data_IF_521486497210
#
_entry.id   IF_521486497210
#
_cell.length_a   1.000
_cell.length_b   1.000
_cell.length_c   1.000
_cell.angle_alpha   90.00
_cell.angle_beta   90.00
_cell.angle_gamma   90.00
#
_symmetry.space_group_name_H-M   'P 1'
#
loop_
_entity.id
_entity.type
_entity.pdbx_description
1 polymer ?
#
# COMPACT_ATOMS: atom_id res chain seq x y z
N UNK A 1 -23.15 12.42 -17.45
CA UNK A 1 -23.37 12.00 -15.59
C UNK A 1 -23.72 10.49 -15.63
N UNK A 2 -23.21 10.00 -14.58
CA UNK A 2 -22.89 8.94 -14.24
C UNK A 2 -24.62 8.77 -13.83
N UNK A 3 -24.87 6.98 -14.13
CA UNK A 3 -26.25 7.11 -13.85
C UNK A 3 -25.87 5.56 -13.10
N UNK A 4 -26.48 5.79 -11.57
CA UNK A 4 -26.38 4.89 -11.01
C UNK A 4 -27.35 3.28 -11.03
N UNK A 5 -26.72 2.33 -10.77
CA UNK A 5 -27.61 1.30 -10.76
C UNK A 5 -28.72 1.71 -9.69
N UNK A 6 -29.73 1.17 -10.19
CA UNK A 6 -30.78 0.98 -9.18
C UNK A 6 -30.91 -0.03 -7.77
N UNK A 7 -29.86 -0.57 -8.06
CA UNK A 7 -29.63 -1.71 -6.77
C UNK A 7 -28.33 -2.13 -6.86
N UNK A 8 -27.71 -2.62 -5.24
CA UNK A 8 -26.31 -3.21 -5.80
C UNK A 8 -26.27 -4.50 -6.74
N UNK A 9 -24.96 -4.62 -6.95
CA UNK A 9 -24.50 -5.53 -7.84
C UNK A 9 -24.89 -6.75 -6.98
N UNK A 10 -24.97 -8.02 -7.52
CA UNK A 10 -25.33 -9.30 -7.57
C UNK A 10 -23.83 -9.59 -6.53
N UNK A 11 -23.79 -10.66 -5.15
CA UNK A 11 -22.64 -11.40 -4.80
C UNK A 11 -21.56 -12.07 -6.04
N UNK A 12 -20.85 -12.29 -6.50
CA UNK A 12 -20.18 -12.84 -7.09
C UNK A 12 -20.01 -14.21 -6.38
N UNK A 13 -20.50 -15.30 -7.88
CA UNK A 13 -20.34 -16.75 -7.15
C UNK A 13 -19.43 -17.80 -6.94
N UNK A 14 -18.00 -16.57 -6.78
CA UNK A 14 -16.66 -17.61 -5.85
C UNK A 14 -16.19 -16.15 -5.65
N UNK A 15 -15.24 -16.33 -4.62
CA UNK A 15 -14.63 -15.47 -3.99
C UNK A 15 -12.99 -15.31 -4.81
N UNK A 16 -12.19 -14.42 -4.77
CA UNK A 16 -11.29 -14.27 -5.70
C UNK A 16 -10.23 -15.03 -4.90
N UNK A 17 -9.24 -15.82 -5.54
CA UNK A 17 -8.01 -16.80 -4.76
C UNK A 17 -7.07 -15.82 -4.34
N UNK A 18 -6.54 -16.11 -3.04
CA UNK A 18 -5.35 -15.49 -2.06
C UNK A 18 -4.18 -15.52 -3.09
N UNK A 19 -3.79 -16.67 -3.72
CA UNK A 19 -2.72 -16.75 -4.28
C UNK A 19 -2.16 -15.61 -5.34
N UNK A 20 -3.43 -15.73 -6.11
CA UNK A 20 -3.64 -15.04 -7.24
C UNK A 20 -3.87 -13.30 -6.90
N UNK A 21 -4.32 -13.15 -5.99
CA UNK A 21 -4.34 -11.87 -5.39
C UNK A 21 -2.66 -10.98 -4.35
N UNK A 22 -2.48 -12.09 -3.73
CA UNK A 22 -0.85 -11.44 -3.34
C UNK A 22 -0.19 -11.62 -4.06
N UNK A 23 0.03 -12.54 -5.47
CA UNK A 23 1.06 -12.16 -7.19
C UNK A 23 0.67 -10.96 -7.14
N UNK A 24 -0.55 -10.38 -7.63
CA UNK A 24 -0.55 -9.26 -8.31
C UNK A 24 -0.56 -8.24 -7.55
N UNK A 25 -0.57 -8.02 -6.05
CA UNK A 25 -0.38 -6.93 -4.88
C UNK A 25 1.11 -6.59 -4.98
N UNK A 26 1.99 -7.54 -5.06
CA UNK A 26 3.18 -7.45 -5.42
C UNK A 26 3.51 -6.94 -6.52
N UNK A 27 3.65 -7.28 -7.72
CA UNK A 27 3.55 -6.54 -9.19
C UNK A 27 2.83 -5.15 -9.34
N UNK A 28 1.84 -4.80 -9.14
CA UNK A 28 1.38 -3.86 -9.69
C UNK A 28 1.37 -2.65 -8.56
N UNK A 29 1.75 -2.64 -7.48
CA UNK A 29 1.74 -1.81 -6.18
C UNK A 29 3.06 -0.56 -6.09
N UNK A 30 1.92 0.68 -6.53
CA UNK A 30 3.25 1.83 -6.76
C UNK A 30 4.23 2.52 -6.29
N UNK A 31 3.51 1.98 -4.61
CA UNK A 31 4.65 1.94 -3.81
C UNK A 31 5.83 1.15 -3.36
N UNK A 32 5.62 -0.44 -3.98
CA UNK A 32 6.71 -0.86 -3.99
C UNK A 32 7.58 -0.56 -5.05
N UNK A 33 6.95 -0.27 -6.74
CA UNK A 33 7.92 0.31 -7.71
C UNK A 33 8.38 1.72 -7.27
N UNK A 34 7.67 2.82 -6.78
CA UNK A 34 8.70 3.88 -6.05
C UNK A 34 9.90 3.45 -4.95
N UNK A 35 9.98 2.89 -4.56
CA UNK A 35 10.99 2.11 -3.74
C UNK A 35 12.02 1.21 -4.33
N UNK A 36 12.02 0.38 -5.03
CA UNK A 36 12.76 -0.04 -6.27
C UNK A 36 13.13 0.75 -7.13
N UNK A 37 12.20 1.46 -7.93
CA UNK A 37 13.22 2.94 -8.34
C UNK A 37 14.20 3.89 -7.69
N UNK A 38 13.49 4.51 -6.53
CA UNK A 38 14.39 5.13 -5.47
C UNK A 38 15.98 4.56 -5.39
N UNK A 39 15.41 3.13 -4.83
CA UNK A 39 17.06 2.33 -4.75
C UNK A 39 18.08 2.32 -6.17
N UNK A 40 17.00 1.92 -7.15
CA UNK A 40 18.50 1.81 -8.70
C UNK A 40 18.46 3.16 -8.67
N UNK A 41 18.07 4.50 -8.18
CA UNK A 41 18.55 5.77 -8.71
C UNK A 41 19.72 5.89 -7.63
N UNK A 42 19.82 5.93 -6.21
CA UNK A 42 20.64 5.88 -5.34
C UNK A 42 21.92 4.98 -5.41
N UNK A 43 21.63 3.90 -5.85
CA UNK A 43 22.70 2.65 -6.69
C UNK A 43 23.54 3.15 -7.34
N UNK A 44 22.97 4.24 -8.46
CA UNK A 44 23.52 4.95 -9.95
C UNK A 44 24.04 6.07 -9.46
N UNK A 45 23.75 7.07 -9.09
CA UNK A 45 24.02 8.23 -8.21
C UNK A 45 25.50 7.60 -7.42
N UNK A 46 25.54 7.00 -6.74
CA UNK A 46 26.83 6.76 -5.66
C UNK A 46 27.43 5.97 -6.60
N UNK A 47 27.60 5.56 -8.14
CA UNK A 47 28.72 4.93 -9.34
C UNK A 47 28.71 3.55 -8.84
N UNK A 48 27.76 3.03 -8.27
CA UNK A 48 28.15 1.13 -8.28
C UNK A 48 27.85 0.61 -9.28
N UNK A 49 28.04 1.26 -10.17
CA UNK A 49 28.81 0.73 -11.73
C UNK A 49 30.44 0.09 -11.55
N UNK A 50 30.31 -1.09 -11.01
CA UNK A 50 31.53 -2.15 -11.01
C UNK A 50 32.44 -1.93 -11.05
N UNK A 51 33.17 -0.73 -10.96
CA UNK A 51 34.29 -0.35 -11.05
C UNK A 51 34.86 1.28 -10.33
N UNK A 52 34.95 1.10 -8.72
CA UNK A 52 35.02 2.35 -8.23
C UNK A 52 36.53 2.97 -7.66
N UNK A 53 37.17 1.77 -7.99
CA UNK A 53 38.75 2.22 -7.37
C UNK A 53 39.55 1.57 -8.18
N UNK A 54 40.43 2.41 -8.90
CA UNK A 54 41.74 2.76 -9.57
C UNK A 54 41.53 4.34 -10.46
N UNK A 55 42.71 5.20 -10.61
CA UNK A 55 42.61 5.94 -11.56
C UNK A 55 42.17 7.74 -10.86
N UNK A 56 42.40 8.15 -10.39
CA UNK A 56 42.25 10.06 -10.21
C UNK A 56 43.97 10.16 -10.19
N UNK A 57 44.04 10.98 -11.14
CA UNK A 57 45.16 11.12 -11.25
C UNK A 57 46.82 11.14 -11.73
N UNK A 58 46.76 11.02 -13.46
CA UNK A 58 47.40 11.31 -13.73
C UNK A 58 47.45 12.59 -15.16
N UNK A 59 48.79 13.57 -14.23
CA UNK A 59 48.75 14.60 -14.94
C UNK A 59 50.01 14.17 -15.58
N UNK A 60 50.42 15.45 -16.57
CA UNK A 60 51.30 14.80 -17.59
C UNK A 60 51.79 16.22 -18.17
N UNK A 61 52.91 17.05 -17.61
CA UNK A 61 53.38 17.88 -17.69
C UNK A 61 54.71 18.07 -18.86
N UNK A 62 54.66 18.85 -19.94
CA UNK A 62 55.83 19.26 -20.56
C UNK A 62 56.27 20.58 -20.26
N UNK A 63 57.66 20.90 -19.60
CA UNK A 63 58.66 21.98 -19.19
C UNK A 63 59.34 21.97 -20.55
N UNK A 64 59.16 22.89 -21.27
CA UNK A 64 60.68 23.60 -21.72
C UNK A 64 61.17 24.97 -21.32
N UNK A 65 62.55 24.98 -21.01
CA UNK A 65 63.17 26.20 -19.91
C UNK A 65 64.18 26.09 -21.09
N UNK A 66 64.25 27.48 -21.47
CA UNK A 66 65.43 27.73 -21.85
C UNK A 66 66.01 29.28 -21.57
N UNK A 67 66.83 29.30 -21.26
CA UNK A 67 67.73 29.86 -20.39
C UNK A 67 69.15 31.04 -21.69
N UNK A 68 68.57 31.82 -21.88
CA UNK A 68 69.98 32.40 -22.81
C UNK A 68 71.15 32.57 -22.55
N UNK A 69 72.01 31.45 -22.83
CA UNK A 69 73.51 31.12 -23.05
C UNK A 69 73.83 29.74 -23.10
N UNK A 70 72.83 28.94 -22.65
CA UNK A 70 73.13 27.30 -22.44
C UNK A 70 72.10 26.30 -23.31
N UNK A 71 72.41 25.26 -23.92
CA UNK A 71 71.97 24.75 -24.65
C UNK A 71 70.19 24.22 -24.09
N UNK A 72 69.79 23.89 -24.99
CA UNK A 72 68.20 23.47 -24.12
C UNK A 72 68.25 22.27 -24.37
N UNK A 73 67.52 21.73 -22.72
CA UNK A 73 67.95 20.54 -22.02
C UNK A 73 66.41 20.58 -22.29
N UNK A 74 66.22 19.09 -22.73
CA UNK A 74 64.45 18.54 -22.71
C UNK A 74 64.61 17.28 -22.05
N UNK A 75 63.92 17.90 -20.70
CA UNK A 75 63.38 16.07 -19.75
C UNK A 75 62.01 15.86 -19.98
N UNK A 76 62.12 14.38 -19.83
CA UNK A 76 60.40 14.28 -19.53
C UNK A 76 60.62 14.10 -18.08
N UNK A 77 59.59 14.06 -16.99
CA UNK A 77 58.77 13.84 -16.11
C UNK A 77 58.03 13.11 -15.95
N UNK A 78 57.95 11.77 -15.15
CA UNK A 78 56.87 11.07 -14.70
C UNK A 78 56.93 10.85 -13.25
N UNK A 79 55.73 11.89 -12.76
CA UNK A 79 54.95 11.79 -11.54
C UNK A 79 54.28 10.76 -10.83
N UNK A 80 54.82 10.02 -10.20
CA UNK A 80 53.32 8.71 -10.13
C UNK A 80 53.61 9.05 -8.57
N UNK A 81 52.19 9.61 -7.97
CA UNK A 81 52.04 10.00 -6.82
C UNK A 81 51.52 8.58 -6.21
N UNK A 82 52.51 8.21 -5.28
CA UNK A 82 52.11 6.78 -4.35
C UNK A 82 50.72 7.32 -3.26
N UNK A 83 50.31 6.76 -3.17
CA UNK A 83 48.80 7.06 -2.18
C UNK A 83 49.15 6.73 -1.20
N UNK A 84 49.67 7.39 -0.17
CA UNK A 84 50.09 7.82 1.18
C UNK A 84 48.91 7.47 2.45
N UNK A 85 48.17 7.20 2.53
CA UNK A 85 46.92 7.06 3.60
C UNK A 85 45.15 7.14 2.68
N UNK A 86 44.22 7.02 3.42
CA UNK A 86 43.10 6.83 2.59
C UNK A 86 42.26 7.21 3.69
N UNK A 87 42.48 8.78 2.61
CA UNK A 87 40.72 9.64 3.55
C UNK A 87 39.70 9.24 2.68
N UNK A 88 39.19 7.71 2.03
CA UNK A 88 38.13 7.92 1.18
C UNK A 88 37.11 6.81 2.03
N UNK A 89 38.09 6.10 3.03
CA UNK A 89 37.07 5.04 3.62
C UNK A 89 36.34 5.94 4.45
N UNK A 90 36.16 6.70 4.78
CA UNK A 90 35.12 7.36 5.39
C UNK A 90 33.69 7.73 4.44
N UNK A 91 34.00 8.54 3.38
CA UNK A 91 33.24 8.60 2.26
C UNK A 91 32.48 7.42 1.78
N UNK A 92 33.19 6.26 1.41
CA UNK A 92 32.24 4.77 1.21
C UNK A 92 32.27 4.45 2.32
N UNK A 93 32.48 4.28 3.63
CA UNK A 93 31.48 3.86 4.30
C UNK A 93 29.80 4.63 4.61
N UNK A 94 30.32 5.91 4.30
CA UNK A 94 28.95 6.53 4.75
C UNK A 94 27.87 6.45 3.29
N UNK A 95 28.40 5.93 2.04
CA UNK A 95 27.85 5.86 0.84
C UNK A 95 26.83 4.36 0.94
N UNK A 96 28.01 3.60 1.28
CA UNK A 96 27.35 1.95 1.92
C UNK A 96 26.35 1.51 2.97
N UNK A 97 26.58 2.45 3.93
CA UNK A 97 25.13 3.06 4.95
C UNK A 97 24.23 3.63 4.14
N UNK A 98 24.31 4.50 3.55
CA UNK A 98 23.63 4.99 3.20
C UNK A 98 22.12 4.03 2.06
N UNK A 99 22.88 3.45 1.10
CA UNK A 99 22.64 2.07 0.25
C UNK A 99 21.84 1.54 1.31
N UNK A 100 22.86 0.58 2.52
CA UNK A 100 22.22 -0.78 3.10
C UNK A 100 20.69 0.05 4.09
N UNK A 101 20.87 1.39 4.35
CA UNK A 101 19.60 1.85 4.94
C UNK A 101 18.33 2.15 3.77
N UNK A 102 18.31 2.65 2.63
CA UNK A 102 17.83 2.59 1.61
C UNK A 102 17.31 0.75 1.08
N UNK A 103 17.83 0.12 1.18
CA UNK A 103 17.50 -1.41 0.90
C UNK A 103 17.03 -2.07 1.79
N UNK A 104 17.14 -1.56 3.08
CA UNK A 104 16.29 -2.30 3.83
C UNK A 104 15.12 -1.24 4.08
N UNK A 105 14.65 -0.19 3.82
CA UNK A 105 13.39 0.67 4.02
C UNK A 105 12.71 0.16 3.01
N UNK A 106 13.64 -0.28 1.80
CA UNK A 106 12.65 -0.84 0.33
C UNK A 106 12.36 -2.35 0.82
N UNK A 107 13.09 -3.00 1.68
CA UNK A 107 12.79 -4.74 2.01
C UNK A 107 11.23 -4.71 2.90
N UNK A 108 11.30 -3.13 3.88
CA UNK A 108 10.41 -2.59 4.51
C UNK A 108 9.24 -2.84 4.36
N UNK A 109 9.22 -1.75 3.14
CA UNK A 109 7.96 -1.00 2.15
C UNK A 109 7.19 -2.79 1.62
N UNK A 110 7.84 -3.56 1.35
CA UNK A 110 7.57 -4.46 0.43
C UNK A 110 6.84 -5.74 1.45
N UNK A 111 7.48 -6.05 2.72
CA UNK A 111 6.25 -6.87 3.78
C UNK A 111 5.32 -6.29 4.43
N UNK A 112 5.64 -5.03 4.62
CA UNK A 112 3.98 -3.63 4.78
C UNK A 112 2.76 -3.81 3.25
N UNK A 113 3.70 -4.17 2.25
CA UNK A 113 2.79 -4.22 1.40
C UNK A 113 2.18 -5.91 1.18
N UNK A 114 2.78 -6.91 1.76
CA UNK A 114 1.94 -8.01 1.27
C UNK A 114 1.39 -7.96 2.60
N UNK A 115 1.61 -7.62 3.90
CA UNK A 115 0.84 -7.32 5.04
C UNK A 115 -0.92 -7.00 4.95
N UNK A 116 -0.35 -6.07 4.41
CA UNK A 116 -1.66 -5.24 3.79
C UNK A 116 -2.54 -6.08 3.21
N UNK A 117 -1.68 -7.02 1.99
CA UNK A 117 -2.77 -7.49 1.21
C UNK A 117 -3.60 -8.42 1.66
N UNK A 118 -2.68 -9.30 2.70
CA UNK A 118 -3.26 -10.29 3.56
C UNK A 118 -4.18 -9.62 4.70
N UNK A 119 -4.04 -8.78 5.29
CA UNK A 119 -4.68 -8.42 5.92
C UNK A 119 -6.90 -7.60 5.07
N UNK A 120 -6.62 -7.28 4.10
CA UNK A 120 -7.65 -6.93 3.47
C UNK A 120 -8.12 -7.84 2.80
N UNK A 121 -7.30 -9.03 2.22
CA UNK A 121 -8.21 -10.48 1.99
C UNK A 121 -8.47 -11.00 2.60
N UNK A 122 -7.96 -11.34 4.05
CA UNK A 122 -8.95 -11.68 5.21
C UNK A 122 -10.07 -10.82 5.81
N UNK A 123 -10.42 -9.43 5.28
CA UNK A 123 -11.78 -8.77 5.59
C UNK A 123 -12.69 -8.71 4.48
N UNK A 124 -12.05 -9.45 3.00
CA UNK A 124 -12.95 -9.46 2.63
C UNK A 124 -13.53 -10.91 2.02
N UNK A 125 -12.75 -11.79 2.88
CA UNK A 125 -13.34 -13.16 2.67
C UNK A 125 -14.41 -13.06 3.78
N UNK A 126 -13.66 -12.44 4.75
CA UNK A 126 -14.72 -12.54 5.83
C UNK A 126 -16.88 -12.26 5.55
N UNK A 127 -15.87 -11.12 5.01
CA UNK A 127 -17.18 -9.86 4.54
C UNK A 127 -17.83 -10.80 3.32
N UNK A 128 -17.52 -11.79 2.50
CA UNK A 128 -17.76 -12.67 1.51
C UNK A 128 -18.60 -13.76 2.10
N UNK A 129 -17.66 -14.41 2.97
CA UNK A 129 -18.73 -15.28 3.65
C UNK A 129 -19.95 -14.84 4.24
N UNK A 130 -19.79 -14.02 5.17
CA UNK A 130 -20.79 -13.11 5.90
C UNK A 130 -22.40 -13.10 4.66
N UNK A 131 -22.14 -12.23 3.68
CA UNK A 131 -23.12 -11.82 2.40
C UNK A 131 -23.66 -12.99 1.74
N UNK A 132 -22.70 -13.82 1.55
CA UNK A 132 -23.12 -15.46 0.91
C UNK A 132 -24.00 -16.23 1.81
N UNK A 133 -23.76 -15.84 3.41
CA UNK A 133 -24.83 -17.01 4.34
C UNK A 133 -25.99 -15.92 4.37
N UNK A 134 -25.90 -14.73 4.65
CA UNK A 134 -27.44 -14.19 4.78
C UNK A 134 -28.42 -14.34 2.98
N UNK A 135 -27.71 -14.46 1.78
CA UNK A 135 -28.56 -14.44 0.64
C UNK A 135 -28.48 -16.08 0.94
N UNK A 136 -28.16 -17.25 0.60
CA UNK A 136 -28.53 -18.31 0.25
C UNK A 136 -29.00 -19.16 1.55
N UNK A 137 -28.89 -18.29 2.69
CA UNK A 137 -29.65 -19.70 3.72
C UNK A 137 -30.70 -19.01 4.94
N UNK A 138 -30.13 -17.39 5.33
CA UNK A 138 -31.03 -16.54 6.58
C UNK A 138 -32.37 -15.89 5.42
N UNK A 139 -32.31 -15.55 4.38
CA UNK A 139 -33.07 -14.58 3.68
C UNK A 139 -34.54 -16.11 3.04
N UNK A 140 -33.91 -16.97 2.73
CA UNK A 140 -34.90 -17.72 2.27
C UNK A 140 -35.33 -18.65 3.27
N UNK A 141 -35.08 -18.66 4.34
CA UNK A 141 -35.42 -19.32 5.67
C UNK A 141 -36.54 -19.07 6.15
N UNK A 142 -36.04 -17.32 6.37
CA UNK A 142 -37.33 -16.33 6.85
C UNK A 142 -37.88 -15.94 6.01
N UNK A 143 -38.32 -16.43 5.01
CA UNK A 143 -38.99 -16.11 3.66
C UNK A 143 -40.28 -17.62 4.08
N UNK A 144 -39.39 -18.92 4.50
CA UNK A 144 -40.20 -19.71 4.44
C UNK A 144 -41.21 -20.10 5.90
N UNK A 145 -40.45 -19.59 6.71
CA UNK A 145 -41.03 -19.22 8.11
C UNK A 145 -42.26 -18.41 7.99
N UNK A 146 -42.34 -17.29 7.01
CA UNK A 146 -43.21 -16.09 6.68
C UNK A 146 -44.40 -17.01 6.33
N UNK A 147 -43.87 -17.75 4.94
CA UNK A 147 -44.98 -18.12 4.28
C UNK A 147 -45.81 -19.60 5.15
N UNK A 148 -44.94 -20.16 6.25
CA UNK A 148 -45.47 -20.96 6.42
C UNK A 148 -46.85 -20.03 8.39
N UNK A 149 -46.05 -19.20 8.79
CA UNK A 149 -46.75 -18.29 9.59
C UNK A 149 -48.20 -17.77 9.44
N UNK A 150 -48.31 -17.57 7.81
CA UNK A 150 -49.35 -16.99 7.00
C UNK A 150 -50.53 -18.15 7.03
N UNK A 151 -49.81 -19.49 6.81
CA UNK A 151 -50.83 -20.66 7.01
C UNK A 151 -51.59 -20.85 8.53
N UNK A 152 -50.37 -20.91 9.23
CA UNK A 152 -50.93 -21.10 10.39
C UNK A 152 -51.97 -19.83 11.02
N UNK A 153 -52.09 -18.85 10.68
CA UNK A 153 -52.74 -17.74 11.19
C UNK A 153 -54.32 -18.15 10.49
N UNK A 154 -54.10 -18.18 8.82
CA UNK A 154 -55.26 -18.86 8.34
C UNK A 154 -56.32 -20.23 8.99
N UNK A 155 -55.00 -20.91 9.62
CA UNK A 155 -55.67 -22.23 9.91
C UNK A 155 -56.27 -21.98 11.82
N UNK A 156 -56.35 -20.58 12.04
CA UNK A 156 -56.92 -20.06 13.47
C UNK A 156 -55.68 -20.67 14.50
N UNK A 157 -54.14 -21.33 14.66
CA UNK A 157 -53.53 -21.57 14.77
C UNK A 157 -52.39 -20.53 15.88
N UNK A 158 -52.32 -19.72 15.18
CA UNK A 158 -51.36 -18.08 15.73
C UNK A 158 -52.73 -16.96 15.41
N UNK A 159 -52.11 -15.68 16.40
CA UNK A 159 -52.73 -14.61 16.42
C UNK A 159 -52.40 -13.38 15.38
N UNK A 160 -53.13 -12.58 15.13
CA UNK A 160 -52.16 -11.34 14.35
C UNK A 160 -50.99 -11.05 15.04
N UNK A 161 -50.60 -10.83 16.09
CA UNK A 161 -49.91 -10.24 16.96
C UNK A 161 -48.33 -10.95 16.38
N UNK A 162 -48.69 -12.06 16.62
CA UNK A 162 -47.66 -12.91 15.96
C UNK A 162 -47.01 -12.85 14.78
N UNK A 163 -47.95 -12.32 13.60
CA UNK A 163 -48.06 -12.43 12.41
C UNK A 163 -47.18 -10.94 12.11
N UNK A 164 -47.46 -9.97 12.93
CA UNK A 164 -46.97 -9.24 12.61
C UNK A 164 -45.39 -9.09 13.40
N UNK A 165 -45.26 -9.63 14.26
CA UNK A 165 -43.94 -9.68 14.37
C UNK A 165 -42.81 -10.80 13.70
N UNK A 166 -43.32 -11.12 13.18
CA UNK A 166 -42.61 -12.23 12.04
C UNK A 166 -42.53 -11.34 10.75
N UNK A 167 -43.59 -10.23 10.10
CA UNK A 167 -43.17 -9.38 9.49
C UNK A 167 -42.03 -8.66 9.77
N UNK A 168 -42.22 -8.12 10.74
CA UNK A 168 -40.33 -7.17 11.40
C UNK A 168 -39.39 -7.86 11.31
N UNK A 169 -39.24 -9.30 11.83
CA UNK A 169 -38.12 -10.06 11.58
C UNK A 169 -38.05 -10.48 10.55
N UNK A 170 -38.75 -10.47 9.45
CA UNK A 170 -38.57 -10.71 8.11
C UNK A 170 -37.90 -9.40 7.28
N UNK A 171 -38.41 -8.34 7.55
CA UNK A 171 -37.64 -6.86 7.28
C UNK A 171 -36.33 -6.69 7.63
N UNK A 172 -36.81 -7.07 9.05
CA UNK A 172 -34.99 -6.68 10.10
C UNK A 172 -34.18 -7.69 9.12
N UNK A 173 -34.21 -8.86 8.73
CA UNK A 173 -33.62 -9.70 8.42
C UNK A 173 -32.74 -9.34 6.45
N UNK A 174 -33.85 -8.58 6.03
CA UNK A 174 -33.79 -7.92 4.58
C UNK A 174 -32.81 -6.73 4.80
N UNK A 175 -32.73 -6.25 5.81
CA UNK A 175 -31.99 -5.15 6.46
C UNK A 175 -30.73 -5.76 6.61
N UNK A 176 -30.36 -6.74 7.17
CA UNK A 176 -29.45 -7.40 7.56
C UNK A 176 -28.48 -8.00 5.94
N UNK A 177 -29.34 -8.66 5.40
CA UNK A 177 -28.73 -8.79 4.47
C UNK A 177 -28.00 -8.19 2.94
N UNK A 178 -28.86 -6.86 3.05
CA UNK A 178 -28.50 -5.66 2.22
C UNK A 178 -27.10 -5.31 2.96
N UNK A 179 -27.50 -4.76 4.83
CA UNK A 179 -26.17 -4.36 4.91
C UNK A 179 -24.80 -4.99 4.99
N UNK A 180 -25.02 -6.57 4.80
CA UNK A 180 -23.76 -7.64 4.90
C UNK A 180 -23.31 -7.34 3.08
N UNK A 181 -24.07 -7.16 2.51
CA UNK A 181 -23.98 -6.94 0.96
C UNK A 181 -23.30 -5.65 0.63
N UNK A 182 -23.67 -4.59 1.37
CA UNK A 182 -23.00 -3.68 1.01
C UNK A 182 -21.42 -3.38 2.15
N UNK A 183 -21.50 -4.51 3.01
CA UNK A 183 -20.12 -4.58 3.71
C UNK A 183 -19.11 -5.51 2.90
N UNK A 184 -19.43 -5.97 2.05
CA UNK A 184 -18.70 -6.96 0.95
C UNK A 184 -18.33 -6.19 -0.08
N UNK A 185 -18.85 -5.15 -0.69
CA UNK A 185 -18.77 -4.35 -1.55
C UNK A 185 -17.56 -3.14 -1.11
N UNK A 186 -17.68 -2.60 0.32
CA UNK A 186 -16.68 -1.77 0.79
C UNK A 186 -15.28 -2.91 1.08
N UNK A 187 -15.63 -3.98 1.62
CA UNK A 187 -14.03 -4.86 1.51
C UNK A 187 -13.59 -4.63 0.04
N UNK A 188 -13.99 -5.37 -0.71
CA UNK A 188 -13.87 -5.79 -2.11
C UNK A 188 -13.18 -3.99 -2.55
N UNK A 189 -14.05 -3.09 -2.71
CA UNK A 189 -13.00 -1.62 -2.64
C UNK A 189 -11.73 -1.62 -1.89
N UNK A 190 -11.30 -1.89 -0.46
CA UNK A 190 -10.48 -1.57 0.76
C UNK A 190 -9.50 -2.65 -0.07
N UNK A 191 -9.59 -3.90 -0.47
CA UNK A 191 -8.83 -4.77 -1.37
C UNK A 191 -8.23 -4.04 -2.53
N UNK A 192 -9.00 -3.95 -3.09
CA UNK A 192 -8.71 -3.27 -4.77
C UNK A 192 -7.50 -1.70 -4.58
N UNK A 193 -8.09 -1.24 -3.35
CA UNK A 193 -7.28 -0.24 -3.23
C UNK A 193 -6.46 -0.08 -2.15
N UNK A 194 -5.54 -1.67 -1.81
CA UNK A 194 -4.12 -2.03 -1.22
C UNK A 194 -3.81 -2.76 -2.50
N UNK A 195 -4.05 -3.07 -3.40
CA UNK A 195 -3.60 -3.67 -4.41
C UNK A 195 -3.19 -2.94 -5.40
N UNK A 196 -3.36 -1.80 -5.63
CA UNK A 196 -2.71 -0.75 -6.30
C UNK A 196 -1.76 0.03 -5.58
N UNK A 197 -2.12 -0.10 -3.82
CA UNK A 197 -1.35 0.53 -3.27
C UNK A 197 -2.05 1.95 -3.11
N UNK A 198 -1.86 2.52 -1.90
CA UNK A 198 -2.46 4.21 -1.24
C UNK A 198 -1.30 5.00 -2.18
N UNK A 199 -2.02 5.83 -3.16
CA UNK A 199 -1.14 6.94 -3.55
C UNK A 199 -0.70 7.59 -2.41
N UNK A 200 1.03 7.58 -2.23
CA UNK A 200 1.36 8.23 -1.49
C UNK A 200 0.62 9.13 -0.81
N UNK A 201 0.08 10.01 0.82
CA UNK A 201 -0.29 10.60 1.13
C UNK A 201 0.87 11.68 0.65
N UNK A 202 1.25 12.67 -0.57
CA UNK A 202 2.36 13.60 -0.58
C UNK A 202 1.52 14.39 0.80
N UNK A 203 2.12 14.32 1.60
CA UNK A 203 1.05 15.15 3.34
C UNK A 203 0.62 16.43 2.84
N UNK A 204 -0.25 16.67 2.97
CA UNK A 204 -1.34 18.01 2.58
C UNK A 204 -0.91 17.52 4.09
N UNK A 205 -0.32 18.72 4.70
CA UNK A 205 -0.26 18.70 6.37
C UNK A 205 -1.52 18.84 6.65
N UNK A 206 -2.25 17.97 7.46
CA UNK A 206 -3.50 18.17 7.89
C UNK A 206 -3.58 19.56 9.23
N UNK A 207 -3.86 19.97 8.46
CA UNK A 207 -4.45 21.62 9.27
C UNK A 207 -5.17 20.60 10.20
N UNK A 208 -4.64 20.86 11.73
CA UNK A 208 -4.83 20.80 12.70
C UNK A 208 -5.81 21.55 13.26
N UNK A 209 -7.36 21.39 12.68
CA UNK A 209 -7.91 22.27 13.57
C UNK A 209 -8.48 22.13 15.38
N UNK A 210 -7.61 22.64 16.10
CA UNK A 210 -7.78 22.96 17.29
C UNK A 210 -9.00 23.38 17.50
N UNK A 211 -9.67 22.77 17.78
CA UNK A 211 -11.36 23.87 18.27
C UNK A 211 -11.06 23.63 19.74
N UNK A 212 -11.22 25.30 19.40
CA UNK A 212 -10.73 26.17 20.69
C UNK A 212 -12.55 25.74 21.82
N UNK A 213 -11.86 25.24 22.99
CA UNK A 213 -13.04 25.19 23.75
C UNK A 213 -13.20 26.53 23.90
N UNK A 214 -14.35 27.25 23.56
CA UNK A 214 -15.08 28.39 24.30
C UNK A 214 -14.96 28.69 25.76
N UNK A 215 -14.49 29.86 26.64
CA UNK A 215 -14.46 29.24 28.35
C UNK A 215 -15.93 29.70 28.56
N UNK A 216 -16.07 28.79 29.30
CA UNK A 216 -17.28 28.91 30.72
C UNK A 216 -16.82 29.40 31.43
N UNK A 217 -16.43 30.11 32.32
CA UNK A 217 -16.16 30.62 34.09
C UNK A 217 -17.73 30.58 34.64
N UNK A 218 -17.25 29.97 35.91
CA UNK A 218 -18.28 30.04 36.55
C UNK A 218 -18.69 31.42 37.22
N UNK A 219 -19.72 31.99 37.62
CA UNK A 219 -20.05 33.38 37.99
C UNK A 219 -20.98 32.52 39.09
N UNK A 220 -20.71 32.67 40.37
CA UNK A 220 -21.45 32.43 41.57
C UNK A 220 -22.67 31.60 42.06
#
# INVERSE_FOLDING_TARGET
>A
ALKLPPRLPDLPPAPRDEASVQRTGLEQRLDVQLSRVSLDFLAREQGLSRITSLVNGLEVGVVRNSESGLPPQRGYELAFPLPLFDFGDAGRTRTEATYMAALNRTAQVAVEANSRVREQYGAYRTAYDVARHYRDEIVPLRKAISDENVLRYNAMLIGVFELLADSREQITSVVQAIEAQRDFWLADAALQAALVGRPIDTGTPAASSTRSADGGAPTH
#
